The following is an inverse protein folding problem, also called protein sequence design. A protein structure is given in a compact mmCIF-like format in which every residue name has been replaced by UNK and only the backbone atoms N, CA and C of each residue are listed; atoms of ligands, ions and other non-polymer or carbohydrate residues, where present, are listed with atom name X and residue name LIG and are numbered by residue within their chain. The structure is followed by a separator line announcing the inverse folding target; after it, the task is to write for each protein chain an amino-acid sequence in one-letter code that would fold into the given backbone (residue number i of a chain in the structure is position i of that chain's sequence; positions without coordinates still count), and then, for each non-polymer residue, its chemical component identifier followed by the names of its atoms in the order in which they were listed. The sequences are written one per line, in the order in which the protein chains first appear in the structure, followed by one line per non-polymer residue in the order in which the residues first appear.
data_IF_142456384770
#
_entry.id   IF_142456384770
#
_cell.length_a   1.000
_cell.length_b   1.000
_cell.length_c   1.000
_cell.angle_alpha   90.00
_cell.angle_beta   90.00
_cell.angle_gamma   90.00
#
_symmetry.space_group_name_H-M   'P 1'
#
loop_
_entity.id
_entity.type
_entity.pdbx_description
1 polymer ?
#
# COMPACT_ATOMS: atom_id res chain seq x y z
N UNK A 1 -31.74 7.33 -24.16
CA UNK A 1 -31.63 7.21 -22.88
C UNK A 1 -29.83 6.35 -22.58
N UNK A 2 -28.85 7.05 -22.05
CA UNK A 2 -27.92 6.36 -21.66
C UNK A 2 -27.91 6.70 -20.11
N UNK A 3 -27.76 5.05 -19.30
CA UNK A 3 -28.14 5.20 -17.99
C UNK A 3 -26.02 6.01 -17.73
N UNK A 4 -25.96 6.95 -17.33
CA UNK A 4 -25.04 6.60 -16.42
C UNK A 4 -24.61 6.15 -14.80
N UNK A 5 -24.08 5.52 -14.97
CA UNK A 5 -23.75 4.60 -14.08
C UNK A 5 -22.51 4.72 -12.99
N UNK A 6 -22.87 5.62 -12.18
CA UNK A 6 -21.82 6.53 -11.31
C UNK A 6 -21.68 4.72 -10.44
N UNK A 7 -20.66 4.35 -10.53
CA UNK A 7 -19.77 3.16 -9.57
C UNK A 7 -19.25 3.96 -8.80
N UNK A 8 -19.68 3.33 -7.33
CA UNK A 8 -19.20 3.81 -5.91
C UNK A 8 -18.13 3.31 -5.81
N UNK A 9 -17.36 3.98 -5.32
CA UNK A 9 -15.91 4.37 -4.89
C UNK A 9 -15.80 3.88 -3.43
N UNK A 10 -16.52 3.82 -2.83
CA UNK A 10 -16.35 3.05 -1.11
C UNK A 10 -15.52 2.33 -1.16
N UNK A 11 -14.73 1.77 -2.17
CA UNK A 11 -13.44 0.25 -1.94
C UNK A 11 -12.21 1.04 -2.39
N UNK A 12 -11.94 2.15 -2.67
CA UNK A 12 -10.61 2.18 -3.18
C UNK A 12 -9.57 2.68 -1.80
N UNK A 13 -8.90 1.72 -1.74
CA UNK A 13 -7.70 1.84 -0.45
C UNK A 13 -6.86 2.00 -1.05
N UNK A 14 -6.21 3.30 -1.16
CA UNK A 14 -4.71 3.24 -1.95
C UNK A 14 -3.64 3.64 -0.77
N UNK A 15 -2.85 2.63 -0.29
CA UNK A 15 -1.58 2.84 0.47
C UNK A 15 -0.59 3.65 0.16
N UNK A 16 0.14 4.65 -0.13
CA UNK A 16 0.89 5.09 -0.24
C UNK A 16 2.46 4.58 0.60
N UNK A 17 2.90 3.40 0.59
CA UNK A 17 4.32 3.00 0.86
C UNK A 17 5.08 3.48 -0.25
N UNK A 18 6.51 4.27 0.13
CA UNK A 18 7.60 4.41 -0.81
C UNK A 18 7.56 5.77 -0.83
N UNK A 19 6.29 6.96 -0.76
CA UNK A 19 6.07 8.30 -1.48
C UNK A 19 7.44 9.10 -0.28
N UNK A 20 8.32 9.94 -0.50
CA UNK A 20 8.94 10.97 0.16
C UNK A 20 8.31 11.31 0.82
N UNK A 21 8.38 11.46 1.79
CA UNK A 21 7.73 12.16 3.09
C UNK A 21 7.00 13.43 2.98
N UNK A 22 8.03 14.50 1.77
CA UNK A 22 7.92 15.71 1.53
C UNK A 22 7.08 15.66 0.71
N UNK A 23 7.01 14.87 -0.62
CA UNK A 23 5.94 14.95 -1.54
C UNK A 23 4.33 14.19 -0.91
N UNK A 24 4.26 13.40 0.04
CA UNK A 24 3.43 12.80 0.67
C UNK A 24 2.39 14.40 1.29
N UNK A 25 3.55 15.41 2.07
CA UNK A 25 3.02 16.82 2.68
C UNK A 25 2.23 17.35 1.57
N UNK A 26 3.23 17.38 0.67
CA UNK A 26 3.08 18.57 -0.65
C UNK A 26 1.63 18.21 -1.13
N UNK A 27 1.39 16.53 -0.99
CA UNK A 27 -0.05 16.40 -1.36
C UNK A 27 -0.84 16.07 -0.52
N UNK A 28 -0.50 16.19 0.58
CA UNK A 28 -1.73 16.05 1.49
C UNK A 28 -2.19 18.07 1.30
N UNK A 29 -1.58 18.93 1.48
CA UNK A 29 -1.63 20.06 1.25
C UNK A 29 -2.59 20.54 -0.26
N UNK A 30 -1.88 19.84 -1.44
CA UNK A 30 -2.62 20.08 -2.16
C UNK A 30 -4.07 19.44 -2.22
N UNK A 31 -4.24 18.20 -1.53
CA UNK A 31 -5.57 17.68 -1.81
C UNK A 31 -6.76 18.80 -0.22
N UNK A 32 -5.75 19.36 0.78
CA UNK A 32 -6.83 20.22 1.53
C UNK A 32 -6.99 21.82 0.76
N UNK A 33 -6.22 22.22 -0.06
CA UNK A 33 -6.72 23.34 -0.91
C UNK A 33 -7.35 23.00 -1.72
N UNK A 34 -7.61 21.87 -2.65
CA UNK A 34 -8.81 21.23 -3.47
C UNK A 34 -10.28 21.07 -3.08
N UNK A 35 -10.36 20.69 -1.68
CA UNK A 35 -11.31 20.19 -0.85
C UNK A 35 -11.70 21.58 -0.56
N UNK A 36 -10.90 22.77 0.11
CA UNK A 36 -11.48 23.73 0.08
C UNK A 36 -11.93 24.64 -0.64
N UNK A 37 -11.41 25.02 -1.92
CA UNK A 37 -12.25 25.11 -3.07
C UNK A 37 -13.05 24.79 -3.53
N UNK A 38 -13.25 23.33 -3.81
CA UNK A 38 -14.27 22.53 -4.15
C UNK A 38 -15.95 22.94 -2.91
N UNK A 39 -15.44 22.74 -2.02
CA UNK A 39 -16.32 22.92 -0.83
C UNK A 39 -17.23 24.70 -1.28
N UNK A 40 -16.27 25.82 -1.41
CA UNK A 40 -16.48 26.74 -2.00
C UNK A 40 -17.26 27.17 -3.01
N UNK A 41 -16.58 26.16 -4.07
CA UNK A 41 -17.52 26.84 -5.42
C UNK A 41 -18.89 26.21 -5.27
N UNK A 42 -19.20 25.06 -4.18
CA UNK A 42 -20.39 24.77 -3.95
C UNK A 42 -21.34 25.25 -3.25
N UNK A 43 -20.72 25.71 -2.09
CA UNK A 43 -21.40 26.61 -1.68
C UNK A 43 -21.76 27.72 -2.07
N UNK A 44 -21.13 28.67 -3.09
CA UNK A 44 -21.52 29.48 -3.99
C UNK A 44 -22.42 29.23 -5.26
N UNK A 45 -22.41 27.74 -5.51
CA UNK A 45 -23.60 27.35 -6.57
C UNK A 45 -24.92 27.17 -5.64
N UNK A 46 -25.07 26.63 -4.38
CA UNK A 46 -25.79 26.39 -3.84
C UNK A 46 -26.61 27.98 -3.39
N UNK A 47 -25.87 28.79 -3.15
CA UNK A 47 -26.02 30.18 -3.23
C UNK A 47 -26.64 31.02 -4.16
N UNK A 48 -26.49 30.56 -5.38
CA UNK A 48 -26.43 31.14 -6.57
C UNK A 48 -28.51 30.69 -7.21
N UNK A 49 -28.48 29.23 -6.97
CA UNK A 49 -29.16 28.23 -7.46
C UNK A 49 -30.44 28.38 -6.24
N UNK A 50 -30.58 28.34 -4.74
CA UNK A 50 -31.54 28.03 -4.28
C UNK A 50 -32.48 29.75 -4.35
N UNK A 51 -31.49 30.86 -3.74
CA UNK A 51 -32.41 31.55 -3.74
C UNK A 51 -33.37 32.55 -5.15
N UNK A 52 -32.74 32.00 -6.47
CA UNK A 52 -32.91 32.61 -7.64
C UNK A 52 -34.50 32.71 -7.73
N UNK A 53 -34.53 33.72 -8.21
CA UNK A 53 -36.69 33.81 -8.82
C UNK A 53 -37.17 33.03 -9.50
N UNK A 54 -37.00 31.47 -9.48
CA UNK A 54 -37.91 30.90 -10.50
C UNK A 54 -39.50 30.95 -10.78
N UNK A 55 -39.21 31.30 -12.19
CA UNK A 55 -40.85 31.90 -12.74
C UNK A 55 -41.35 30.75 -13.84
N UNK A 56 -41.66 29.26 -12.56
CA UNK A 56 -42.37 28.08 -13.90
C UNK A 56 -42.75 26.68 -12.55
N UNK A 57 -43.54 26.18 -13.01
CA UNK A 57 -43.69 24.81 -12.27
C UNK A 57 -42.41 23.41 -11.64
N UNK A 58 -41.23 23.92 -12.61
CA UNK A 58 -40.63 22.73 -12.69
C UNK A 58 -39.04 23.12 -12.06
N UNK A 59 -39.82 24.19 -11.06
CA UNK A 59 -38.82 24.11 -9.85
C UNK A 59 -38.31 23.57 -9.18
N UNK A 60 -38.87 22.50 -8.14
CA UNK A 60 -38.91 21.51 -7.79
C UNK A 60 -38.05 20.40 -8.29
N UNK A 61 -38.48 20.13 -9.55
CA UNK A 61 -37.17 19.39 -10.34
C UNK A 61 -36.14 19.99 -10.92
N UNK A 62 -35.98 20.85 -11.25
CA UNK A 62 -34.72 21.24 -11.11
C UNK A 62 -33.90 21.32 -9.67
N UNK A 63 -34.43 21.90 -8.46
CA UNK A 63 -33.78 21.56 -7.72
C UNK A 63 -33.50 20.36 -7.26
N UNK A 64 -34.63 19.78 -7.50
CA UNK A 64 -34.17 17.99 -7.01
C UNK A 64 -32.94 17.18 -8.14
N UNK A 65 -32.87 17.28 -9.23
CA UNK A 65 -31.51 17.45 -10.33
C UNK A 65 -30.40 17.86 -10.28
N UNK A 66 -30.52 19.22 -9.67
CA UNK A 66 -29.37 19.72 -8.73
C UNK A 66 -28.31 19.13 -7.87
N UNK A 67 -29.68 18.92 -6.61
CA UNK A 67 -28.87 18.40 -5.49
C UNK A 67 -28.43 17.30 -6.07
N UNK A 68 -29.38 16.30 -6.57
CA UNK A 68 -28.85 14.46 -7.30
C UNK A 68 -27.31 14.82 -8.31
N UNK A 69 -27.40 15.63 -8.80
CA UNK A 69 -26.09 15.72 -9.94
C UNK A 69 -25.36 16.62 -9.69
N UNK A 70 -24.89 17.46 -8.59
CA UNK A 70 -24.19 18.40 -8.08
C UNK A 70 -23.88 18.66 -6.47
N UNK A 71 -24.79 18.59 -5.78
CA UNK A 71 -24.60 18.87 -4.47
C UNK A 71 -24.46 17.84 -4.02
N UNK A 72 -24.98 16.45 -3.83
CA UNK A 72 -24.74 15.46 -3.41
C UNK A 72 -23.37 14.49 -3.88
N UNK A 73 -22.94 14.76 -4.81
CA UNK A 73 -21.76 14.23 -5.74
C UNK A 73 -20.61 14.76 -4.93
N UNK A 74 -20.65 16.33 -5.25
CA UNK A 74 -19.59 17.41 -4.34
C UNK A 74 -19.34 17.02 -3.46
N UNK A 75 -20.21 16.80 -2.33
CA UNK A 75 -20.33 16.83 -1.25
C UNK A 75 -18.94 15.70 -0.77
N UNK A 76 -19.76 14.23 -1.35
CA UNK A 76 -18.49 12.97 -1.51
C UNK A 76 -17.27 13.72 -1.64
N UNK A 77 -17.23 13.49 -2.86
CA UNK A 77 -15.47 14.67 -3.51
C UNK A 77 -14.91 15.56 -2.39
N UNK A 78 -15.62 16.33 -1.68
CA UNK A 78 -15.19 17.13 -0.55
C UNK A 78 -14.40 16.44 0.82
N UNK A 79 -15.73 15.19 0.53
CA UNK A 79 -15.41 14.57 2.07
C UNK A 79 -14.24 13.32 1.84
N UNK A 80 -14.02 12.73 0.54
CA UNK A 80 -13.19 11.61 0.07
C UNK A 80 -11.61 12.65 0.08
N UNK A 81 -11.77 13.96 -0.68
CA UNK A 81 -10.21 14.42 -0.75
C UNK A 81 -9.86 14.74 0.93
N UNK A 82 -10.71 15.05 1.78
CA UNK A 82 -10.31 15.26 3.52
C UNK A 82 -9.72 14.18 3.73
N UNK A 83 -10.31 12.89 3.52
CA UNK A 83 -9.85 11.63 4.03
C UNK A 83 -8.52 11.41 3.35
N UNK A 84 -8.30 11.65 2.14
CA UNK A 84 -7.13 10.87 1.39
C UNK A 84 -6.12 11.97 1.77
N UNK A 85 -6.20 13.52 1.99
CA UNK A 85 -5.48 14.83 2.22
C UNK A 85 -5.13 13.96 3.69
N UNK A 86 -6.12 14.08 4.57
CA UNK A 86 -5.21 13.62 5.87
C UNK A 86 -4.45 12.36 6.16
N UNK A 87 -4.68 11.47 5.48
CA UNK A 87 -4.08 9.80 5.82
C UNK A 87 -2.83 10.40 4.65
N UNK A 88 -2.44 10.78 3.64
CA UNK A 88 -1.23 11.16 3.38
C UNK A 88 -0.28 11.59 4.25
N UNK A 89 -1.08 13.00 5.17
CA UNK A 89 -0.10 13.83 5.97
C UNK A 89 0.32 12.73 7.21
N UNK A 90 -0.63 11.54 7.59
CA UNK A 90 -0.81 10.72 8.49
C UNK A 90 0.87 9.64 8.19
N UNK A 91 0.84 9.50 7.05
CA UNK A 91 1.62 8.82 6.32
C UNK A 91 3.21 9.51 6.36
N UNK A 92 3.15 10.82 5.69
CA UNK A 92 4.36 11.40 5.90
C UNK A 92 4.93 11.74 7.34
N UNK A 93 4.04 12.06 8.19
CA UNK A 93 4.60 12.29 9.22
C UNK A 93 5.15 10.72 10.10
N UNK A 94 4.35 9.53 9.80
CA UNK A 94 5.41 8.37 10.37
C UNK A 94 6.68 8.45 9.29
N UNK A 95 6.97 8.25 8.49
CA UNK A 95 7.84 8.19 7.67
C UNK A 95 9.18 9.09 8.18
N UNK A 96 8.57 10.22 8.70
CA UNK A 96 9.83 11.21 8.77
C UNK A 96 10.34 11.08 10.47
N UNK A 97 9.13 10.66 11.39
CA UNK A 97 9.58 9.70 12.62
C UNK A 97 10.58 8.49 12.68
N UNK A 98 10.30 8.00 11.65
CA UNK A 98 11.25 6.34 11.33
C UNK A 98 12.48 7.19 11.03
N UNK A 99 12.78 7.93 9.86
CA UNK A 99 13.86 8.33 9.30
C UNK A 99 14.66 9.65 10.30
N UNK A 100 14.19 10.28 11.44
CA UNK A 100 15.43 10.53 12.60
C UNK A 100 16.31 9.80 13.17
N UNK A 101 15.74 8.35 13.49
CA UNK A 101 16.06 7.32 14.57
C UNK A 101 17.68 6.88 13.99
N UNK A 102 18.04 7.63 12.92
CA UNK A 102 19.05 6.17 12.22
C UNK A 102 20.19 6.79 11.71
N UNK A 103 20.69 7.89 12.76
CA UNK A 103 22.24 8.33 12.43
C UNK A 103 23.35 7.86 12.87
N UNK A 104 23.78 6.35 12.83
CA UNK A 104 25.48 6.00 12.44
C UNK A 104 25.37 4.75 11.79
N UNK A 105 26.05 4.19 10.83
CA UNK A 105 27.12 3.63 10.85
C UNK A 105 28.28 2.27 10.82
N UNK A 106 27.37 1.40 9.68
CA UNK A 106 29.04 1.29 9.26
C UNK A 106 28.76 -0.19 9.01
N UNK A 107 29.10 -0.53 7.55
CA UNK A 107 28.96 -1.76 6.43
C UNK A 107 29.80 -2.68 7.28
N UNK A 108 30.31 -4.02 6.90
CA UNK A 108 31.03 -5.22 6.77
C UNK A 108 30.68 -6.50 6.18
N UNK A 109 31.38 -7.71 5.69
CA UNK A 109 30.67 -8.44 4.36
C UNK A 109 30.34 -9.65 4.68
N UNK A 110 29.74 -10.89 4.55
CA UNK A 110 29.91 -11.73 3.94
C UNK A 110 29.47 -12.97 4.72
N UNK A 111 28.62 -13.92 4.17
CA UNK A 111 28.76 -15.28 4.19
C UNK A 111 28.04 -16.39 4.80
N UNK A 112 27.21 -16.91 3.76
CA UNK A 112 26.98 -18.59 4.25
C UNK A 112 25.82 -18.90 4.94
N UNK A 113 24.95 -19.47 4.52
CA UNK A 113 23.83 -20.20 4.88
C UNK A 113 23.80 -21.43 5.88
N UNK A 114 22.92 -20.83 7.43
CA UNK A 114 22.64 -22.06 8.32
C UNK A 114 21.25 -21.45 8.67
N UNK A 115 20.56 -22.33 9.86
CA UNK A 115 19.55 -21.96 10.16
C UNK A 115 19.20 -20.89 11.37
N UNK A 116 19.76 -19.38 10.63
CA UNK A 116 19.91 -18.25 11.69
C UNK A 116 17.91 -17.19 11.69
N UNK A 117 18.00 -17.15 12.46
CA UNK A 117 16.77 -16.08 12.82
C UNK A 117 17.46 -15.29 11.82
N UNK A 118 16.33 -14.22 10.95
CA UNK A 118 17.66 -13.19 10.65
C UNK A 118 18.19 -12.35 10.87
N UNK A 119 19.32 -12.32 10.78
CA UNK A 119 20.33 -10.84 11.57
C UNK A 119 19.41 -9.88 11.54
N UNK A 120 19.18 -9.80 12.89
CA UNK A 120 18.60 -8.69 13.78
C UNK A 120 19.54 -7.29 13.63
N UNK A 121 19.14 -6.17 12.79
CA UNK A 121 20.39 -5.17 12.78
C UNK A 121 19.94 -4.43 14.08
N UNK A 122 20.53 -3.51 14.62
CA UNK A 122 20.40 -2.40 15.96
C UNK A 122 18.93 -1.74 15.75
N UNK A 123 18.50 -1.61 14.54
CA UNK A 123 17.48 -1.10 14.34
C UNK A 123 15.90 -1.75 14.18
N UNK A 124 16.19 -3.38 14.35
CA UNK A 124 15.27 -4.42 14.22
C UNK A 124 14.61 -4.64 15.34
N UNK A 125 14.86 -3.64 16.47
CA UNK A 125 14.12 -3.97 18.01
C UNK A 125 13.97 -5.31 18.82
N UNK A 126 15.12 -6.03 17.90
CA UNK A 126 15.14 -7.39 18.68
C UNK A 126 14.13 -8.21 18.20
N UNK A 127 14.34 -9.78 18.95
CA UNK A 127 13.14 -10.82 18.12
C UNK A 127 12.13 -10.35 19.40
N UNK A 128 10.76 -10.87 19.13
CA UNK A 128 9.76 -10.59 19.57
C UNK A 128 9.09 -12.10 18.95
N UNK A 129 8.26 -12.62 19.91
CA UNK A 129 8.23 -14.18 20.03
C UNK A 129 6.49 -13.77 19.24
N UNK A 130 6.69 -14.51 18.46
CA UNK A 130 4.68 -14.48 17.76
C UNK A 130 3.66 -15.49 18.71
N UNK A 131 2.48 -14.59 19.08
CA UNK A 131 1.35 -15.28 19.80
C UNK A 131 0.68 -16.28 18.86
N UNK A 132 0.25 -17.70 19.86
CA UNK A 132 -0.15 -18.80 19.31
C UNK A 132 -1.26 -18.07 18.09
N UNK A 133 -1.97 -17.06 18.85
CA UNK A 133 -3.33 -16.92 17.69
C UNK A 133 -2.84 -16.84 15.71
N UNK A 134 -1.69 -16.30 15.57
CA UNK A 134 -1.45 -16.01 14.44
C UNK A 134 -1.16 -17.22 13.72
N UNK A 135 -1.05 -18.59 14.42
CA UNK A 135 -1.33 -19.64 13.54
C UNK A 135 -2.20 -20.29 13.07
N UNK A 136 -3.36 -19.93 13.39
CA UNK A 136 -4.79 -19.86 13.11
C UNK A 136 -5.10 -19.26 11.88
N UNK A 137 -4.37 -17.60 12.01
CA UNK A 137 -4.36 -16.97 11.30
C UNK A 137 -3.86 -17.29 9.95
N UNK A 138 -2.36 -17.71 9.47
CA UNK A 138 -2.02 -18.35 8.62
C UNK A 138 -2.76 -18.51 7.61
N UNK A 139 -3.49 -20.10 7.94
CA UNK A 139 -4.50 -21.03 7.33
C UNK A 139 -5.84 -20.06 6.87
N UNK A 140 -6.27 -19.12 7.23
CA UNK A 140 -7.51 -18.09 7.02
C UNK A 140 -7.37 -17.23 6.26
N UNK A 141 -7.41 -17.00 4.74
CA UNK A 141 -7.41 -16.46 3.56
C UNK A 141 -8.41 -15.24 4.40
N UNK A 142 -9.27 -15.02 4.60
CA UNK A 142 -9.48 -13.74 5.48
C UNK A 142 -9.15 -12.78 6.31
N UNK A 143 -8.24 -13.85 6.96
CA UNK A 143 -7.72 -13.25 8.28
C UNK A 143 -6.29 -12.03 7.33
N UNK A 144 -5.87 -12.90 6.08
CA UNK A 144 -4.98 -12.26 5.40
C UNK A 144 -5.18 -10.99 5.06
N UNK A 145 -6.07 -11.09 4.80
CA UNK A 145 -6.46 -10.31 3.73
C UNK A 145 -7.02 -9.07 4.40
N UNK A 146 -7.75 -9.01 5.87
CA UNK A 146 -7.84 -8.21 6.77
C UNK A 146 -6.26 -7.37 7.51
N UNK A 147 -5.38 -8.33 7.70
CA UNK A 147 -4.34 -8.22 7.70
C UNK A 147 -3.50 -7.05 7.18
N UNK A 148 -3.76 -7.40 5.63
CA UNK A 148 -3.61 -6.66 4.64
C UNK A 148 -4.04 -5.10 4.66
N UNK A 149 -5.25 -5.21 4.95
CA UNK A 149 -6.10 -3.54 5.07
C UNK A 149 -5.59 -2.99 5.81
N UNK A 150 -4.89 -3.60 7.02
CA UNK A 150 -4.85 -2.33 8.43
C UNK A 150 -3.17 -2.76 8.54
N UNK A 151 -2.63 -2.71 7.18
CA UNK A 151 -0.73 -3.34 7.31
C UNK A 151 -0.35 -1.96 7.84
N UNK A 152 0.70 -1.94 8.85
CA UNK A 152 1.54 -1.10 9.43
C UNK A 152 2.93 -0.94 9.47
N UNK A 153 3.65 -0.45 8.52
CA UNK A 153 5.01 -1.24 8.20
C UNK A 153 6.00 -0.25 9.45
N UNK A 154 7.09 -1.27 9.81
CA UNK A 154 7.68 -0.69 11.18
C UNK A 154 8.69 -0.27 10.65
N UNK A 155 9.61 0.53 11.73
CA UNK A 155 10.85 1.19 11.55
C UNK A 155 11.74 0.99 10.33
N UNK A 156 11.08 -0.07 9.88
CA UNK A 156 12.62 -0.32 8.66
C UNK A 156 12.22 -0.02 7.09
N UNK A 157 13.03 0.04 6.32
CA UNK A 157 12.88 1.08 4.67
C UNK A 157 12.66 -0.47 3.77
N UNK A 158 11.65 -1.44 4.18
CA UNK A 158 10.69 -2.57 2.98
C UNK A 158 9.80 -2.54 3.05
N UNK A 159 8.94 -1.11 2.91
CA UNK A 159 8.12 -0.50 1.96
C UNK A 159 8.10 -1.20 0.69
N UNK A 160 8.64 -1.79 -0.26
CA UNK A 160 9.05 -2.23 -1.70
C UNK A 160 8.70 -3.70 -1.29
N UNK A 161 8.80 -4.08 -0.37
CA UNK A 161 7.88 -5.58 0.02
C UNK A 161 6.86 -5.99 0.38
N UNK A 162 6.58 -4.64 1.47
CA UNK A 162 5.40 -4.59 2.04
C UNK A 162 4.01 -4.63 0.98
N UNK A 163 4.31 -4.04 0.15
CA UNK A 163 3.19 -3.29 -0.63
C UNK A 163 2.74 -4.14 -1.46
N UNK A 164 3.76 -5.31 -2.38
CA UNK A 164 3.41 -5.84 -3.02
C UNK A 164 2.55 -7.20 -2.35
N UNK A 165 3.96 -7.42 -0.84
CA UNK A 165 2.73 -8.73 -0.15
C UNK A 165 1.61 -7.83 0.14
N UNK A 166 1.09 -6.69 0.39
CA UNK A 166 -0.39 -6.51 0.77
C UNK A 166 -1.12 -6.05 -0.55
N UNK A 167 -0.71 -6.52 -1.30
CA UNK A 167 -1.54 -6.29 -2.55
C UNK A 167 -1.94 -7.35 -3.52
N UNK A 168 -1.22 -8.44 -3.31
CA UNK A 168 -1.52 -9.75 -2.98
C UNK A 168 -2.57 -10.71 -1.88
N UNK A 169 -2.15 -10.21 -0.83
CA UNK A 169 -2.86 -10.39 0.03
C UNK A 169 -4.50 -9.86 0.00
N UNK A 170 -4.38 -8.85 -0.82
CA UNK A 170 -6.03 -8.45 -1.19
C UNK A 170 -6.57 -8.61 -2.31
N UNK A 171 -6.04 -8.87 -3.46
CA UNK A 171 -6.44 -9.59 -4.53
C UNK A 171 -6.39 -11.12 -4.58
N UNK A 172 -5.99 -11.69 -4.25
CA UNK A 172 -5.64 -13.22 -4.02
C UNK A 172 -5.37 -13.49 -2.48
N UNK A 173 -5.77 -13.43 -1.14
CA UNK A 173 -5.61 -14.08 -0.52
C UNK A 173 -5.21 -15.56 -0.02
N UNK A 174 -5.82 -16.13 -0.74
CA UNK A 174 -5.65 -17.51 -1.09
C UNK A 174 -4.62 -18.34 -1.41
N UNK A 175 -4.29 -17.81 -2.72
CA UNK A 175 -2.79 -18.13 -2.80
C UNK A 175 -1.83 -17.46 -1.81
N UNK A 176 -1.63 -16.39 -1.39
CA UNK A 176 -0.94 -16.43 0.04
C UNK A 176 -0.71 -17.39 1.33
N UNK A 177 -2.41 -18.42 1.80
CA UNK A 177 -2.85 -19.29 2.39
C UNK A 177 -1.74 -20.35 1.77
N UNK A 178 -2.24 -20.33 0.66
CA UNK A 178 -1.09 -21.63 -0.11
C UNK A 178 0.19 -21.71 0.10
N UNK A 179 1.33 -20.19 0.37
CA UNK A 179 2.08 -20.21 0.53
C UNK A 179 3.01 -20.41 1.83
N UNK A 180 1.78 -19.90 2.81
CA UNK A 180 2.38 -20.01 4.43
C UNK A 180 1.88 -20.95 4.90
N UNK A 181 2.60 -21.94 6.04
CA UNK A 181 2.29 -22.87 6.67
C UNK A 181 2.67 -22.83 8.13
N UNK A 182 2.49 -23.41 9.59
CA UNK A 182 3.01 -23.56 10.36
C UNK A 182 3.41 -24.95 10.81
N UNK A 183 4.03 -25.94 10.73
CA UNK A 183 4.88 -27.16 11.06
C UNK A 183 6.05 -27.09 11.97
N UNK A 184 6.44 -28.14 12.70
CA UNK A 184 7.40 -28.83 13.40
C UNK A 184 7.45 -27.36 14.60
N UNK A 185 6.37 -26.68 15.09
CA UNK A 185 6.90 -25.57 15.85
C UNK A 185 7.52 -23.77 14.48
N UNK A 186 7.65 -23.94 13.28
CA UNK A 186 8.05 -22.64 12.62
C UNK A 186 7.32 -22.65 11.62
N UNK A 187 7.46 -21.27 11.21
CA UNK A 187 6.71 -20.81 10.02
C UNK A 187 7.37 -21.24 8.95
N UNK A 188 6.68 -21.59 7.49
CA UNK A 188 7.29 -21.81 6.15
C UNK A 188 6.44 -21.09 5.19
N UNK A 189 7.39 -20.31 4.96
CA UNK A 189 6.89 -19.31 3.16
C UNK A 189 6.86 -20.05 1.95
N UNK A 190 6.58 -19.90 0.90
CA UNK A 190 7.29 -20.33 -0.07
C UNK A 190 7.10 -18.97 -0.90
N UNK A 191 8.53 -18.63 -1.40
CA UNK A 191 8.77 -17.84 -2.34
C UNK A 191 9.05 -18.64 -3.59
N UNK A 192 9.62 -17.44 -4.62
CA UNK A 192 9.73 -18.08 -5.83
C UNK A 192 10.95 -17.33 -6.52
N UNK A 193 11.86 -17.98 -7.42
CA UNK A 193 13.29 -17.25 -7.71
C UNK A 193 13.81 -17.84 -9.15
N UNK A 194 14.30 -17.10 -9.97
CA UNK A 194 14.79 -17.78 -11.00
C UNK A 194 16.55 -18.35 -10.54
N UNK A 195 16.62 -19.40 -12.19
CA UNK A 195 17.46 -19.87 -11.88
C UNK A 195 18.53 -19.14 -12.72
N UNK A 196 20.00 -20.05 -12.56
CA UNK A 196 21.05 -19.44 -13.91
C UNK A 196 20.33 -19.32 -15.34
N UNK A 197 19.59 -19.71 -15.70
CA UNK A 197 19.00 -20.25 -17.02
C UNK A 197 17.63 -19.23 -17.00
N UNK A 198 16.80 -18.81 -15.97
CA UNK A 198 15.97 -17.78 -15.76
C UNK A 198 14.73 -19.03 -15.92
N UNK A 199 14.75 -19.89 -15.27
CA UNK A 199 13.70 -20.69 -14.99
C UNK A 199 13.11 -20.95 -13.64
N UNK A 200 11.81 -20.82 -13.19
CA UNK A 200 11.54 -20.23 -12.00
C UNK A 200 11.42 -21.46 -11.08
N UNK A 201 11.82 -21.54 -9.99
CA UNK A 201 12.03 -22.44 -8.81
C UNK A 201 11.12 -21.58 -7.51
N UNK A 202 10.90 -23.13 -6.86
CA UNK A 202 10.33 -22.73 -5.23
C UNK A 202 11.22 -22.46 -4.59
N UNK A 203 11.15 -22.30 -3.62
CA UNK A 203 12.19 -21.98 -2.28
C UNK A 203 11.34 -21.26 -1.27
N UNK A 204 11.52 -23.04 -0.33
CA UNK A 204 10.48 -22.74 0.70
C UNK A 204 11.87 -21.97 1.93
N UNK A 205 11.49 -21.43 2.99
CA UNK A 205 11.83 -20.59 3.59
C UNK A 205 10.97 -20.97 4.94
N UNK A 206 12.03 -20.97 6.01
CA UNK A 206 11.43 -21.69 7.67
C UNK A 206 12.02 -20.45 8.23
N UNK A 207 11.03 -19.72 8.74
CA UNK A 207 11.12 -19.20 10.27
C UNK A 207 10.58 -19.14 11.34
N UNK A 208 11.44 -18.91 12.08
CA UNK A 208 11.21 -19.01 14.00
C UNK A 208 10.09 -18.85 14.45
N UNK A 209 9.25 -18.79 15.23
CA UNK A 209 8.27 -18.08 15.78
C UNK A 209 8.51 -16.84 16.54
N UNK A 210 9.29 -16.01 16.22
CA UNK A 210 9.76 -14.86 16.51
C UNK A 210 10.32 -13.64 15.21
N UNK A 211 9.78 -12.63 15.36
CA UNK A 211 9.73 -11.37 14.30
C UNK A 211 10.40 -10.42 14.98
N UNK A 212 10.88 -9.32 14.09
CA UNK A 212 11.50 -8.07 14.16
C UNK A 212 10.53 -7.52 15.18
N UNK A 213 11.17 -6.68 16.57
CA UNK A 213 10.46 -5.91 17.66
C UNK A 213 9.90 -4.38 17.39
N UNK A 214 10.22 -3.90 15.77
CA UNK A 214 9.88 -3.12 15.38
C UNK A 214 9.41 -3.38 13.52
N UNK A 215 9.29 -4.45 13.29
CA UNK A 215 8.67 -4.75 12.09
C UNK A 215 7.48 -4.88 11.67
N UNK A 216 6.66 -5.20 10.97
CA UNK A 216 5.48 -4.71 10.14
C UNK A 216 4.10 -5.41 10.96
N UNK A 217 3.33 -4.57 11.56
CA UNK A 217 2.32 -5.09 12.55
C UNK A 217 0.74 -4.65 12.00
N UNK A 218 -0.31 -5.27 12.48
CA UNK A 218 -1.27 -4.71 11.97
C UNK A 218 -1.85 -3.60 12.47
N UNK A 219 -3.60 -2.93 12.24
CA UNK A 219 -3.56 -1.97 12.14
C UNK A 219 -4.13 -1.71 14.55
N UNK A 220 -3.81 -2.73 14.94
CA UNK A 220 -3.74 -2.67 16.24
C UNK A 220 -2.44 -2.87 16.96
N UNK A 221 -1.48 -2.74 16.14
CA UNK A 221 0.11 -2.53 16.54
C UNK A 221 0.61 -4.38 17.29
N UNK A 222 -0.03 -5.12 16.47
CA UNK A 222 -0.30 -6.60 16.68
C UNK A 222 0.86 -7.40 16.20
N UNK A 223 1.40 -8.45 16.00
CA UNK A 223 1.95 -9.59 15.13
C UNK A 223 0.76 -9.99 14.40
N UNK A 224 0.99 -10.00 13.22
CA UNK A 224 -0.25 -10.94 12.08
C UNK A 224 0.83 -11.79 10.78
N UNK A 225 -0.14 -12.11 10.53
CA UNK A 225 0.48 -12.99 8.79
C UNK A 225 1.82 -11.96 8.17
N UNK A 226 1.48 -10.87 8.26
CA UNK A 226 2.16 -10.03 7.40
C UNK A 226 3.54 -9.79 8.17
N UNK A 227 3.89 -9.77 9.30
CA UNK A 227 5.08 -10.11 10.16
C UNK A 227 5.94 -11.18 10.06
N UNK A 228 5.16 -12.51 9.80
CA UNK A 228 5.57 -13.83 9.46
C UNK A 228 6.25 -13.67 8.23
N UNK A 229 5.65 -13.02 6.66
CA UNK A 229 5.70 -13.14 5.48
C UNK A 229 6.79 -12.21 5.38
N UNK A 230 7.46 -10.91 6.21
CA UNK A 230 8.43 -9.79 6.59
C UNK A 230 9.59 -10.69 7.09
N UNK A 231 9.18 -11.87 8.04
CA UNK A 231 10.67 -12.65 8.85
C UNK A 231 10.81 -13.32 7.75
N UNK A 232 10.19 -13.78 6.89
CA UNK A 232 10.45 -14.89 6.31
C UNK A 232 11.24 -14.20 4.86
N UNK A 233 10.68 -13.63 4.41
CA UNK A 233 11.47 -12.70 3.31
C UNK A 233 12.60 -11.91 3.61
N UNK A 234 13.57 -11.26 4.98
CA UNK A 234 14.37 -11.10 5.52
C UNK A 234 15.03 -12.51 5.42
N UNK A 235 15.02 -13.58 6.00
CA UNK A 235 15.83 -14.65 5.75
C UNK A 235 16.12 -14.98 4.40
N UNK A 236 15.38 -14.77 3.45
CA UNK A 236 15.62 -15.09 2.20
C UNK A 236 16.56 -14.13 1.29
N UNK A 237 16.57 -13.13 2.01
CA UNK A 237 17.43 -12.01 1.73
C UNK A 237 18.42 -11.84 2.14
N UNK A 238 18.98 -12.27 3.38
CA UNK A 238 19.76 -12.91 4.36
C UNK A 238 19.80 -11.77 5.76
N UNK A 239 18.67 -11.29 5.96
CA UNK A 239 18.46 -10.74 7.54
C UNK A 239 17.96 -9.35 7.42
N UNK A 240 17.39 -9.09 8.13
CA UNK A 240 16.80 -7.59 8.12
C UNK A 240 17.50 -6.47 7.54
N UNK A 241 18.89 -6.11 7.47
CA UNK A 241 19.84 -5.26 6.81
C UNK A 241 20.02 -5.50 5.73
N UNK A 242 19.52 -6.68 5.23
CA UNK A 242 19.06 -6.48 3.45
C UNK A 242 18.01 -6.11 2.85
N UNK A 243 17.27 -5.93 3.51
CA UNK A 243 15.74 -5.24 3.02
C UNK A 243 15.40 -3.95 3.87
N UNK A 244 16.44 -3.28 4.53
CA UNK A 244 16.07 -1.91 5.27
C UNK A 244 16.70 -0.44 3.50
N UNK A 245 17.50 -0.88 2.89
CA UNK A 245 18.19 -0.28 2.31
C UNK A 245 16.92 0.49 1.00
N UNK A 246 16.02 -0.01 0.98
CA UNK A 246 15.07 0.11 0.08
C UNK A 246 15.31 -0.93 -1.18
N UNK A 247 14.43 -1.05 -2.22
CA UNK A 247 14.40 -1.62 -2.92
C UNK A 247 13.30 -1.64 -4.61
N UNK A 248 12.74 -2.05 -5.64
CA UNK A 248 11.97 -2.26 -6.51
C UNK A 248 10.62 -3.13 -5.96
N UNK A 249 9.42 -3.00 -6.60
CA UNK A 249 8.57 -3.45 -5.84
C UNK A 249 8.38 -4.34 -6.83
N UNK A 250 8.85 -4.76 -8.36
CA UNK A 250 8.91 -5.57 -9.32
C UNK A 250 9.29 -7.37 -8.76
N UNK A 251 10.41 -7.06 -7.88
CA UNK A 251 11.30 -7.93 -7.28
C UNK A 251 10.41 -8.81 -6.41
N UNK A 252 10.04 -7.91 -4.74
CA UNK A 252 8.81 -8.90 -4.31
C UNK A 252 7.91 -9.62 -4.89
N UNK A 253 7.07 -8.41 -6.46
CA UNK A 253 5.95 -8.95 -7.10
C UNK A 253 6.52 -10.63 -7.34
N UNK A 254 7.68 -10.51 -8.09
CA UNK A 254 8.24 -11.68 -8.50
C UNK A 254 8.69 -13.21 -7.32
N UNK A 255 9.23 -12.51 -6.50
CA UNK A 255 9.38 -13.37 -5.19
C UNK A 255 8.26 -13.95 -4.83
N UNK A 256 7.07 -13.11 -4.47
CA UNK A 256 6.06 -13.51 -3.79
C UNK A 256 5.05 -14.10 -4.68
N UNK A 257 4.52 -14.03 -5.99
CA UNK A 257 3.85 -14.86 -6.85
C UNK A 257 4.94 -15.93 -7.81
N UNK A 258 5.84 -15.57 -8.37
CA UNK A 258 6.85 -16.49 -9.73
C UNK A 258 6.23 -16.23 -10.75
N UNK A 259 5.51 -14.62 -10.86
CA UNK A 259 5.50 -13.81 -12.15
C UNK A 259 6.29 -12.91 -12.51
N UNK A 260 6.57 -12.78 -13.71
CA UNK A 260 7.16 -10.96 -14.18
C UNK A 260 6.15 -10.12 -13.76
N UNK A 261 6.67 -9.04 -13.30
CA UNK A 261 5.61 -7.71 -13.26
C UNK A 261 6.31 -7.67 -14.68
N UNK A 262 5.03 -6.42 -14.84
CA UNK A 262 4.73 -5.45 -15.87
C UNK A 262 5.25 -4.04 -15.59
N UNK A 263 6.22 -3.53 -15.67
CA UNK A 263 7.02 -2.19 -14.95
C UNK A 263 6.04 -1.20 -16.17
N UNK A 264 5.48 -0.06 -16.27
CA UNK A 264 5.35 0.99 -17.14
C UNK A 264 5.94 2.38 -16.45
N UNK A 265 6.89 2.81 -16.89
CA UNK A 265 8.21 4.24 -16.73
C UNK A 265 6.93 5.41 -17.28
N UNK A 266 6.07 5.66 -17.97
CA UNK A 266 5.03 6.25 -17.79
C UNK A 266 3.84 6.12 -16.98
N UNK A 267 3.60 7.32 -16.71
CA UNK A 267 2.12 7.31 -15.98
C UNK A 267 0.85 6.83 -16.39
N UNK A 268 0.69 5.36 -15.85
CA UNK A 268 -0.78 4.40 -16.83
C UNK A 268 -1.73 5.47 -16.93
N UNK A 269 -3.06 5.24 -17.90
CA UNK A 269 -3.63 5.84 -17.75
C UNK A 269 -4.63 5.36 -16.61
N UNK A 270 -5.88 6.14 -16.01
CA UNK A 270 -6.78 5.82 -15.21
C UNK A 270 -7.37 4.40 -15.46
N UNK A 271 -7.91 4.77 -16.92
CA UNK A 271 -8.62 3.69 -17.52
C UNK A 271 -8.00 1.93 -18.19
N UNK A 272 -6.40 2.73 -18.37
CA UNK A 272 -5.66 1.52 -18.06
C UNK A 272 -5.32 0.46 -16.54
N UNK A 273 -5.36 1.68 -15.56
CA UNK A 273 -5.72 1.01 -14.19
C UNK A 273 -6.71 0.12 -14.37
N UNK A 274 -7.89 0.34 -14.21
CA UNK A 274 -8.99 0.45 -14.26
C UNK A 274 -8.87 -0.83 -14.77
N UNK A 275 -8.68 -0.91 -15.67
CA UNK A 275 -8.99 -2.63 -16.91
C UNK A 275 -8.43 -3.54 -16.28
N UNK A 276 -6.41 -3.14 -15.63
CA UNK A 276 -5.77 -4.34 -14.97
C UNK A 276 -6.84 -4.54 -13.26
N UNK A 277 -7.32 -3.84 -13.04
CA UNK A 277 -7.97 -3.89 -11.57
C UNK A 277 -9.07 -4.83 -11.22
N UNK A 278 -9.65 -4.63 -12.41
CA UNK A 278 -10.90 -5.05 -13.31
C UNK A 278 -10.44 -6.53 -13.85
N UNK A 279 -9.67 -6.96 -14.19
CA UNK A 279 -9.14 -8.15 -14.81
C UNK A 279 -8.56 -8.99 -13.68
N UNK A 280 -8.48 -8.98 -12.14
CA UNK A 280 -8.02 -9.24 -11.45
C UNK A 280 -6.51 -9.44 -11.57
N UNK A 281 -5.69 -8.00 -11.87
CA UNK A 281 -4.30 -8.10 -11.58
C UNK A 281 -3.72 -7.33 -10.22
N UNK A 282 -2.80 -8.15 -9.80
CA UNK A 282 -1.94 -7.20 -8.42
C UNK A 282 -1.55 -5.99 -9.30
N UNK A 283 -1.84 -4.95 -8.98
CA UNK A 283 -1.00 -3.58 -9.18
C UNK A 283 -0.71 -2.81 -7.99
N UNK A 284 0.88 -2.51 -8.03
CA UNK A 284 1.01 -1.68 -7.20
C UNK A 284 2.29 -0.60 -8.09
N UNK A 285 1.75 0.66 -7.19
CA UNK A 285 1.97 2.02 -7.57
C UNK A 285 3.53 2.69 -6.59
N UNK A 286 4.18 3.36 -7.55
CA UNK A 286 5.46 3.61 -6.48
C UNK A 286 6.13 5.16 -7.25
N UNK A 287 6.11 6.04 -6.65
CA UNK A 287 6.68 7.83 -6.60
C UNK A 287 8.20 8.07 -6.22
N UNK A 288 8.77 6.98 -6.60
CA UNK A 288 10.37 7.17 -6.91
C UNK A 288 11.15 8.41 -7.16
N UNK A 289 12.33 8.61 -7.12
CA UNK A 289 12.86 9.67 -8.21
C UNK A 289 13.36 8.48 -9.44
N UNK A 290 12.79 9.02 -10.48
CA UNK A 290 13.41 8.67 -11.57
C UNK A 290 14.60 9.69 -12.09
N UNK A 291 15.31 8.42 -11.99
CA UNK A 291 16.64 8.25 -12.45
C UNK A 291 17.06 8.91 -14.24
N UNK A 292 16.43 10.17 -14.13
CA UNK A 292 16.82 11.11 -15.86
C UNK A 292 15.53 11.88 -16.16
N UNK A 293 14.18 11.70 -16.02
CA UNK A 293 13.24 12.66 -17.10
C UNK A 293 11.86 12.45 -16.10
N UNK A 294 11.84 13.58 -14.85
CA UNK A 294 10.52 13.76 -14.43
C UNK A 294 10.13 15.18 -14.40
N UNK A 295 9.50 15.65 -15.52
CA UNK A 295 9.27 17.01 -15.75
C UNK A 295 7.96 17.55 -15.23
N UNK A 296 7.73 17.80 -14.21
CA UNK A 296 6.51 18.80 -14.01
C UNK A 296 6.29 19.60 -15.64
N UNK A 297 5.10 19.37 -16.30
CA UNK A 297 4.78 20.09 -17.13
C UNK A 297 3.90 21.78 -16.57
N UNK A 298 4.26 23.06 -16.85
CA UNK A 298 3.21 23.71 -16.68
C UNK A 298 2.07 23.82 -17.51
N UNK A 299 1.12 23.98 -17.49
CA UNK A 299 0.04 23.89 -18.02
C UNK A 299 -0.50 24.89 -19.05
N UNK A 300 0.55 25.71 -19.79
CA UNK A 300 0.56 26.32 -20.72
C UNK A 300 1.66 26.31 -21.58
N UNK A 301 1.83 25.23 -22.45
CA UNK A 301 2.57 25.01 -23.92
C UNK A 301 1.77 24.40 -24.96
#
# INVERSE_FOLDING_TARGET
MAFLLIGDLSGVVMTFLSAEANMLAAWADCAERMQSQLDSLLQAMRGAVRPAGWVGPDCEAFLSAFSAQVEHPGAHAVELLGTLGRRARSDAEEQVAASAADGSAAVGPGGGGDRSPPKTTEDSGGPVAVPAGVQDDVGDPAAIRRDAEGITQGGMGDCFFLAPLAAVARTNPAFLEENVWFEDGQYHVRFYEKDFLGRVQERIVTADPEVAGNGVRDSNSDISTMSIFETAYASHRGGYGEIENGGHAADPMFTLTGQDARTYDDESSIDQLRDELAAGHVVVADTGPRDGEGGLFDAES
#
